data_IF_056698141227
#
_entry.id   IF_056698141227
#
_cell.length_a   1.000
_cell.length_b   1.000
_cell.length_c   1.000
_cell.angle_alpha   90.00
_cell.angle_beta   90.00
_cell.angle_gamma   90.00
#
_symmetry.space_group_name_H-M   'P 1'
#
loop_
_entity.id
_entity.type
_entity.pdbx_description
1 polymer ?
#
# COMPACT_ATOMS: atom_id res chain seq x y z
N UNK A 1 0.77 2.94 24.78
CA UNK A 1 2.27 3.28 23.53
C UNK A 1 2.52 4.49 23.64
N UNK A 2 3.47 4.71 23.64
CA UNK A 2 3.90 6.20 23.14
C UNK A 2 4.24 6.93 21.53
N UNK A 3 3.88 7.88 21.90
CA UNK A 3 3.81 8.53 20.24
C UNK A 3 4.91 7.85 19.10
N UNK A 4 5.98 8.02 20.23
CA UNK A 4 7.31 7.20 19.66
C UNK A 4 6.77 5.81 18.97
N UNK A 5 6.62 4.67 19.84
CA UNK A 5 6.30 4.00 19.34
C UNK A 5 5.21 3.43 18.61
N UNK A 6 4.21 4.43 18.35
CA UNK A 6 3.31 4.02 17.02
C UNK A 6 3.91 4.86 16.15
N UNK A 7 4.88 5.56 16.24
CA UNK A 7 5.26 6.03 14.67
C UNK A 7 5.91 4.59 14.03
N UNK A 8 7.07 4.03 14.95
CA UNK A 8 7.66 3.00 15.06
C UNK A 8 7.04 1.85 14.44
N UNK A 9 6.10 1.46 15.08
CA UNK A 9 5.38 0.52 14.44
C UNK A 9 4.78 0.91 12.88
N UNK A 10 4.27 1.78 12.70
CA UNK A 10 3.85 2.35 11.57
C UNK A 10 4.58 2.47 10.48
N UNK A 11 5.76 2.86 10.54
CA UNK A 11 7.02 2.45 10.04
C UNK A 11 7.55 1.17 9.14
N UNK A 12 7.38 0.31 10.58
CA UNK A 12 7.64 -1.29 10.10
C UNK A 12 6.88 -1.81 9.00
N UNK A 13 4.96 -1.15 9.83
CA UNK A 13 4.33 -1.91 8.62
C UNK A 13 4.42 -1.23 7.17
N UNK A 14 5.17 0.24 7.65
CA UNK A 14 4.98 0.62 5.53
C UNK A 14 6.02 -0.29 5.24
N UNK A 15 6.94 -0.44 5.76
CA UNK A 15 8.59 -0.72 5.43
C UNK A 15 8.24 -2.16 4.70
N UNK A 16 7.10 -2.84 5.78
CA UNK A 16 7.05 -4.49 5.59
C UNK A 16 6.01 -4.78 4.09
N UNK A 17 4.95 -3.87 4.39
CA UNK A 17 4.10 -4.05 3.51
C UNK A 17 4.58 -3.61 1.78
N UNK A 18 5.68 -2.09 2.01
CA UNK A 18 6.14 -1.90 0.91
C UNK A 18 7.35 -2.75 0.05
N UNK A 19 8.01 -3.46 1.05
CA UNK A 19 9.25 -4.45 0.47
C UNK A 19 8.45 -5.49 0.08
N UNK A 20 7.46 -6.11 0.42
CA UNK A 20 6.45 -7.19 -0.29
C UNK A 20 6.10 -6.94 -1.02
N UNK A 21 5.59 -5.95 -1.39
CA UNK A 21 4.61 -5.55 -2.65
C UNK A 21 5.82 -5.02 -3.76
N UNK A 22 6.81 -4.81 -3.22
CA UNK A 22 8.46 -4.33 -4.59
C UNK A 22 8.96 -5.67 -5.19
N UNK A 23 8.85 -6.31 -4.25
CA UNK A 23 9.75 -8.08 -4.39
C UNK A 23 8.14 -8.90 -5.24
N UNK A 24 7.49 -8.74 -4.65
CA UNK A 24 6.27 -9.83 -5.19
C UNK A 24 5.79 -9.81 -6.40
N UNK A 25 5.31 -7.68 -6.66
CA UNK A 25 5.17 -7.17 -8.44
C UNK A 25 6.39 -7.25 -8.65
N UNK A 26 7.31 -7.08 -8.80
CA UNK A 26 9.07 -6.92 -9.07
C UNK A 26 9.42 -8.45 -10.18
N UNK A 27 8.84 -9.51 -9.19
CA UNK A 27 9.34 -10.79 -10.07
C UNK A 27 7.88 -11.17 -10.85
N UNK A 28 6.74 -10.61 -11.05
CA UNK A 28 5.96 -10.77 -11.95
C UNK A 28 6.29 -10.16 -13.44
N UNK A 29 7.06 -8.30 -12.90
CA UNK A 29 6.74 -7.50 -13.45
C UNK A 29 8.25 -7.61 -14.48
N UNK A 30 9.02 -8.80 -13.98
CA UNK A 30 10.57 -9.36 -14.80
C UNK A 30 10.30 -10.16 -15.42
N UNK A 31 9.19 -10.63 -15.04
CA UNK A 31 8.52 -12.14 -16.01
C UNK A 31 9.15 -13.39 -15.26
N UNK A 32 9.79 -13.36 -14.30
CA UNK A 32 10.29 -14.47 -13.05
C UNK A 32 9.18 -15.46 -13.31
N UNK A 33 8.03 -15.17 -12.83
CA UNK A 33 6.99 -15.68 -12.28
C UNK A 33 5.94 -15.11 -12.88
N UNK A 34 4.57 -16.28 -12.98
CA UNK A 34 3.22 -15.93 -13.48
C UNK A 34 2.38 -16.36 -12.91
N UNK A 35 1.25 -15.60 -12.61
CA UNK A 35 0.30 -15.78 -11.74
C UNK A 35 -0.85 -16.42 -12.32
N UNK A 36 -1.86 -17.66 -11.72
CA UNK A 36 -2.64 -18.35 -12.23
C UNK A 36 -3.76 -17.40 -12.32
N UNK A 37 -4.03 -16.43 -12.27
CA UNK A 37 -4.98 -15.73 -12.87
C UNK A 37 -4.56 -13.92 -13.38
N UNK A 38 -5.71 -13.18 -14.33
CA UNK A 38 -4.93 -12.35 -14.87
C UNK A 38 -4.76 -11.01 -14.25
N UNK A 39 -3.77 -10.69 -14.32
CA UNK A 39 -2.80 -9.43 -13.87
C UNK A 39 -3.10 -8.45 -14.93
N UNK A 40 -3.41 -7.23 -14.23
CA UNK A 40 -3.87 -5.58 -15.37
C UNK A 40 -2.06 -5.33 -15.30
N UNK A 41 -1.82 -5.04 -16.48
CA UNK A 41 -0.40 -4.61 -16.58
C UNK A 41 -0.22 -3.04 -15.68
N UNK A 42 -1.45 -2.20 -16.10
CA UNK A 42 -1.31 -1.06 -14.97
C UNK A 42 -1.28 -0.82 -13.78
N UNK A 43 -1.68 -1.87 -13.07
CA UNK A 43 -1.92 -2.58 -11.71
C UNK A 43 -0.51 -2.68 -10.98
N UNK A 44 -0.18 -3.65 -11.88
CA UNK A 44 1.22 -4.27 -11.90
C UNK A 44 2.03 -3.29 -11.75
N UNK A 45 2.23 -2.13 -12.19
CA UNK A 45 3.23 -1.16 -12.30
C UNK A 45 2.65 0.05 -11.26
N UNK A 46 1.84 0.49 -11.18
CA UNK A 46 1.19 0.92 -9.66
C UNK A 46 1.58 0.11 -8.45
N UNK A 47 1.49 -1.31 -8.43
CA UNK A 47 1.85 -1.70 -7.15
C UNK A 47 3.25 -1.52 -7.00
N UNK A 48 3.90 -1.89 -8.11
CA UNK A 48 5.31 -1.85 -7.47
C UNK A 48 6.04 -0.40 -7.16
N UNK A 49 5.41 1.09 -7.95
CA UNK A 49 6.04 2.46 -7.89
C UNK A 49 5.49 2.83 -6.35
N UNK A 50 4.06 1.81 -6.23
CA UNK A 50 3.42 2.15 -4.64
C UNK A 50 4.25 1.59 -3.52
N UNK A 51 4.90 0.32 -3.87
CA UNK A 51 5.65 -0.27 -3.07
C UNK A 51 7.19 0.59 -2.44
N UNK A 52 7.96 1.32 -3.58
CA UNK A 52 9.15 2.41 -3.41
C UNK A 52 8.40 3.46 -2.99
N UNK A 53 6.92 3.43 -2.98
CA UNK A 53 6.57 5.36 -2.23
C UNK A 53 6.36 4.44 -0.70
N UNK A 54 6.19 3.18 -0.44
CA UNK A 54 5.42 2.79 1.08
C UNK A 54 6.54 2.95 1.39
N UNK A 55 8.12 2.46 1.03
CA UNK A 55 9.14 2.34 1.72
C UNK A 55 9.87 3.52 1.80
N UNK A 56 9.81 4.33 1.39
CA UNK A 56 10.23 6.38 1.54
C UNK A 56 8.52 6.38 3.04
N UNK A 57 7.82 6.03 2.30
CA UNK A 57 6.87 6.73 3.67
C UNK A 57 7.51 5.78 4.96
N UNK A 58 7.62 4.67 5.12
CA UNK A 58 8.35 3.90 6.29
C UNK A 58 9.58 4.53 6.66
N UNK A 59 10.28 5.08 5.56
CA UNK A 59 12.19 5.78 5.86
C UNK A 59 11.32 6.85 7.21
N UNK A 60 10.47 7.58 6.20
CA UNK A 60 10.04 9.12 7.17
C UNK A 60 9.43 8.90 8.12
N UNK A 61 8.38 7.83 8.28
CA UNK A 61 8.11 7.86 9.66
C UNK A 61 8.35 7.41 10.66
N UNK A 62 9.73 6.55 10.43
CA UNK A 62 10.77 5.96 11.38
C UNK A 62 11.75 7.18 11.73
N UNK A 63 11.87 8.10 10.97
CA UNK A 63 12.42 9.16 11.34
C UNK A 63 11.82 10.36 11.52
N UNK A 64 11.05 10.45 12.08
CA UNK A 64 9.56 11.69 12.05
C UNK A 64 9.79 12.35 11.39
N UNK A 65 10.33 12.15 9.92
CA UNK A 65 9.95 13.26 9.13
C UNK A 65 8.34 14.19 9.37
N UNK A 66 8.60 15.58 8.96
CA UNK A 66 7.25 16.26 8.75
C UNK A 66 6.07 15.75 7.78
N UNK A 67 7.09 15.55 6.28
CA UNK A 67 6.52 15.03 5.14
C UNK A 67 6.24 13.73 5.44
N UNK A 68 6.21 12.61 5.87
CA UNK A 68 5.97 11.57 6.09
C UNK A 68 4.79 11.38 6.30
N UNK A 69 3.68 11.99 7.01
CA UNK A 69 1.91 11.66 6.99
C UNK A 69 1.45 12.29 6.17
N UNK A 70 1.97 13.23 5.17
CA UNK A 70 1.50 13.49 3.86
C UNK A 70 1.45 12.39 3.16
N UNK A 71 2.74 12.19 3.14
CA UNK A 71 2.78 10.70 2.11
C UNK A 71 2.20 9.41 1.87
N UNK A 72 1.99 9.13 3.59
CA UNK A 72 0.93 8.14 4.17
C UNK A 72 -0.33 8.53 3.74
N UNK A 73 -1.12 9.76 4.16
CA UNK A 73 -1.83 9.92 3.51
C UNK A 73 -2.82 9.46 2.07
N UNK A 74 -1.39 10.33 0.96
CA UNK A 74 -1.57 9.95 -0.17
C UNK A 74 -1.71 8.79 -0.66
N UNK A 75 -0.85 8.02 -0.07
CA UNK A 75 -0.72 6.12 -0.52
C UNK A 75 -2.33 5.73 0.18
N UNK A 76 -2.98 5.96 1.41
CA UNK A 76 -4.11 5.52 1.84
C UNK A 76 -5.05 6.09 0.93
N UNK A 77 -4.88 7.40 0.47
CA UNK A 77 -5.68 8.08 -0.87
C UNK A 77 -5.88 7.20 -2.30
N UNK A 78 -4.63 6.79 -3.16
CA UNK A 78 -4.37 6.33 -4.21
C UNK A 78 -4.68 5.11 -3.90
N UNK A 79 -4.57 4.22 -2.55
CA UNK A 79 -4.89 2.54 -2.77
C UNK A 79 -6.55 2.54 -2.46
N UNK A 80 -7.22 3.75 -1.88
CA UNK A 80 -8.45 3.41 -1.49
C UNK A 80 -9.25 3.95 -3.29
N UNK A 81 -9.05 4.80 -3.75
CA UNK A 81 -9.09 4.93 -5.20
C UNK A 81 -9.18 3.72 -6.17
N UNK A 82 -7.78 3.32 -6.12
CA UNK A 82 -7.85 2.15 -6.90
C UNK A 82 -8.10 0.98 -6.87
N UNK A 83 -8.32 0.45 -5.05
CA UNK A 83 -9.21 -0.31 -4.63
C UNK A 83 -10.97 -0.11 -5.06
N UNK A 84 -11.20 1.20 -5.14
CA UNK A 84 -13.01 1.54 -6.04
C UNK A 84 -13.13 1.16 -6.90
N UNK A 85 -11.76 1.88 -8.26
CA UNK A 85 -12.27 1.34 -9.42
C UNK A 85 -11.67 -0.25 -9.68
N UNK A 86 -11.12 -1.34 -9.38
CA UNK A 86 -11.09 -2.61 -9.19
C UNK A 86 -12.86 -3.09 -8.94
N UNK A 87 -12.78 -2.69 -7.95
CA UNK A 87 -14.47 -3.43 -7.14
C UNK A 87 -15.46 -2.83 -8.62
N UNK A 88 -15.44 -1.37 -9.25
CA UNK A 88 -16.47 -1.15 -9.90
C UNK A 88 -16.22 -1.68 -11.20
N UNK A 89 -15.37 -2.04 -11.31
CA UNK A 89 -14.92 -2.95 -13.05
C UNK A 89 -15.39 -4.20 -12.87
N UNK A 90 -15.29 -4.97 -11.36
CA UNK A 90 -15.77 -5.78 -11.94
C UNK A 90 -16.97 -6.53 -12.43
N UNK A 91 -17.96 -6.09 -11.25
CA UNK A 91 -19.62 -5.90 -11.91
C UNK A 91 -19.59 -5.77 -13.36
N UNK A 92 -18.87 -4.78 -14.35
CA UNK A 92 -18.98 -4.17 -15.62
C UNK A 92 -18.85 -5.49 -16.81
N UNK A 93 -18.42 -6.87 -16.17
CA UNK A 93 -17.88 -7.38 -16.98
C UNK A 93 -16.22 -7.50 -17.30
N UNK A 94 -15.24 -6.46 -17.06
CA UNK A 94 -14.07 -6.14 -17.21
C UNK A 94 -13.00 -7.10 -16.10
N UNK A 95 -12.26 -8.10 -17.01
CA UNK A 95 -11.33 -9.16 -16.31
C UNK A 95 -10.40 -8.20 -15.65
N UNK A 96 -11.06 -8.82 -14.46
CA UNK A 96 -10.43 -8.14 -13.13
C UNK A 96 -10.51 -9.54 -11.94
N UNK A 97 -9.22 -9.55 -11.25
CA UNK A 97 -9.07 -10.57 -10.59
C UNK A 97 -9.31 -10.74 -8.92
N UNK A 98 -9.86 -11.54 -8.50
CA UNK A 98 -10.42 -11.45 -7.05
C UNK A 98 -9.19 -11.48 -6.32
N UNK A 99 -8.11 -12.03 -6.94
CA UNK A 99 -6.89 -11.95 -5.98
C UNK A 99 -6.58 -10.69 -5.70
N UNK A 100 -6.69 -9.45 -6.76
CA UNK A 100 -5.58 -8.17 -7.25
C UNK A 100 -7.23 -7.49 -6.11
N UNK A 101 -8.25 -7.51 -6.15
CA UNK A 101 -9.36 -7.02 -5.58
C UNK A 101 -8.89 -7.11 -3.88
N UNK A 102 -8.54 -8.25 -3.18
CA UNK A 102 -8.20 -8.93 -2.12
C UNK A 102 -7.01 -7.91 -1.24
N UNK A 103 -6.12 -8.11 -2.49
CA UNK A 103 -4.86 -7.78 -2.26
C UNK A 103 -4.83 -6.16 -2.19
N UNK A 104 -5.41 -5.20 -2.94
CA UNK A 104 -5.84 -4.09 -2.45
C UNK A 104 -6.73 -3.80 -1.48
N UNK A 105 -7.86 -4.58 -0.73
CA UNK A 105 -8.16 -4.00 -0.10
C UNK A 105 -7.44 -4.57 1.52
N UNK A 106 -6.67 -5.41 1.10
CA UNK A 106 -5.61 -5.90 2.28
C UNK A 106 -4.77 -4.56 2.74
N UNK A 107 -4.11 -4.15 1.29
CA UNK A 107 -3.28 -3.22 0.83
C UNK A 107 -4.10 -1.85 1.65
N UNK A 108 -5.14 -1.82 1.79
CA UNK A 108 -5.76 -0.26 1.96
C UNK A 108 -6.17 -0.02 3.66
N UNK A 109 -6.50 -1.71 4.08
CA UNK A 109 -6.56 -2.01 5.34
C UNK A 109 -5.45 -1.51 5.85
N UNK A 110 -4.09 -2.13 5.94
CA UNK A 110 -3.15 -1.56 6.35
C UNK A 110 -2.39 -0.54 6.91
N UNK A 111 -2.71 0.31 5.51
CA UNK A 111 -2.39 1.94 5.66
C UNK A 111 -3.39 2.64 5.88
N UNK A 112 -4.91 2.15 6.54
CA UNK A 112 -5.87 2.81 7.16
C UNK A 112 -5.00 3.12 8.72
N UNK A 113 -4.59 1.68 8.96
CA UNK A 113 -4.06 1.29 10.34
C UNK A 113 -2.87 2.08 10.55
N UNK A 114 -1.78 2.15 9.87
CA UNK A 114 -0.61 3.43 9.83
C UNK A 114 -1.13 4.44 10.15
N UNK A 115 -2.05 5.06 9.64
CA UNK A 115 -2.90 6.03 9.57
C UNK A 115 -3.43 6.58 11.14
N UNK A 116 -4.33 5.64 11.70
CA UNK A 116 -4.84 5.73 12.70
C UNK A 116 -3.21 6.13 14.08
N UNK A 117 -2.83 4.84 13.64
CA UNK A 117 -1.47 5.25 14.54
C UNK A 117 -1.02 6.25 14.33
N UNK A 118 -0.24 6.91 13.60
CA UNK A 118 0.38 8.42 13.20
C UNK A 118 -0.41 9.29 13.40
N UNK A 119 -2.07 9.48 13.78
CA UNK A 119 -3.04 10.62 13.71
C UNK A 119 -3.49 10.71 15.43
N UNK A 120 -3.37 9.18 15.71
CA UNK A 120 -3.74 9.15 17.41
C UNK A 120 -2.82 10.25 18.44
N UNK A 121 -1.58 10.33 17.82
CA UNK A 121 -0.93 11.10 18.08
C UNK A 121 -1.29 12.68 18.70
N UNK A 122 -1.85 13.19 17.33
CA UNK A 122 -2.24 14.52 17.12
C UNK A 122 -3.30 14.81 18.47
N UNK A 123 -3.86 13.81 19.06
CA UNK A 123 -5.21 13.99 19.66
C UNK A 123 -4.91 13.59 21.29
N UNK A 124 -3.35 13.59 21.66
CA UNK A 124 -2.72 13.60 23.28
C UNK A 124 -2.42 14.56 23.15
#
# INVERSE_FOLDING_TARGET
>A
MTSRNKHRLAALLALVIGLLTVVEGGIVLLGIETKPYPVLPWLLRYNVAMGFVSLAAGYGLWRERGWAAMLSRMVLACHGLVFLTLVGMHPLGMTVAVNSIMAMLFRTAIWIGIMMLIESRSRG
#
